data_IF_151628512373
#
_entry.id   IF_151628512373
#
_cell.length_a   1.000
_cell.length_b   1.000
_cell.length_c   1.000
_cell.angle_alpha   90.00
_cell.angle_beta   90.00
_cell.angle_gamma   90.00
#
_symmetry.space_group_name_H-M   'P 1'
#
loop_
_entity.id
_entity.type
_entity.pdbx_description
1 polymer ?
#
# COMPACT_ATOMS: atom_id res chain seq x y z
N UNK A 1 41.55 12.88 30.59
CA UNK A 1 40.96 13.27 29.09
C UNK A 1 40.82 12.23 28.24
N UNK A 2 39.37 12.36 27.77
CA UNK A 2 38.72 11.70 26.66
C UNK A 2 37.06 12.25 25.98
N UNK A 3 37.95 13.41 25.16
CA UNK A 3 36.62 13.61 24.39
C UNK A 3 37.22 14.03 23.25
N UNK A 4 38.45 13.91 22.73
CA UNK A 4 38.66 13.73 21.02
C UNK A 4 38.80 13.12 20.18
N UNK A 5 38.63 11.69 20.58
CA UNK A 5 38.50 10.47 19.79
C UNK A 5 36.81 10.27 19.02
N UNK A 6 36.16 11.43 19.34
CA UNK A 6 35.03 11.34 18.52
C UNK A 6 34.83 12.42 16.97
N UNK A 7 36.16 13.07 17.09
CA UNK A 7 36.06 14.02 16.04
C UNK A 7 36.74 13.40 14.52
N UNK A 8 37.67 12.24 14.61
CA UNK A 8 38.75 11.46 13.91
C UNK A 8 37.52 10.31 13.61
N UNK A 9 36.50 9.64 14.12
CA UNK A 9 35.75 8.53 13.48
C UNK A 9 34.65 9.35 12.56
N UNK A 10 34.52 10.59 12.48
CA UNK A 10 33.24 11.14 11.55
C UNK A 10 34.10 11.60 10.19
N UNK A 11 35.50 11.83 10.26
CA UNK A 11 36.05 12.26 9.19
C UNK A 11 36.37 10.53 8.00
N UNK A 12 36.61 9.48 9.08
CA UNK A 12 36.79 8.25 8.67
C UNK A 12 35.37 8.11 7.71
N UNK A 13 34.30 8.02 8.05
CA UNK A 13 32.71 7.85 7.51
C UNK A 13 32.79 8.38 6.36
N UNK A 14 33.10 9.59 6.28
CA UNK A 14 33.07 10.47 4.73
C UNK A 14 34.41 10.02 3.69
N UNK A 15 34.82 9.66 4.31
CA UNK A 15 36.34 9.02 3.31
C UNK A 15 35.77 7.44 2.54
N UNK A 16 35.11 6.79 3.49
CA UNK A 16 34.46 5.63 2.65
C UNK A 16 33.02 6.06 1.86
N UNK A 17 31.90 6.70 1.81
CA UNK A 17 31.18 7.57 1.23
C UNK A 17 31.39 7.79 -0.09
N UNK A 18 32.74 8.75 0.28
CA UNK A 18 33.45 8.56 -1.40
C UNK A 18 34.31 7.82 -2.25
N UNK A 19 34.49 6.40 -1.53
CA UNK A 19 35.31 5.40 -2.14
C UNK A 19 34.22 4.65 -2.86
N UNK A 20 33.05 4.60 -1.96
CA UNK A 20 31.87 3.92 -2.73
C UNK A 20 31.58 4.47 -4.15
N UNK A 21 31.93 5.51 -4.44
CA UNK A 21 31.66 6.35 -5.81
C UNK A 21 32.15 6.18 -6.48
N UNK A 22 33.69 5.66 -6.24
CA UNK A 22 34.96 5.36 -7.47
C UNK A 22 34.89 3.81 -8.39
N UNK A 23 33.98 3.18 -8.18
CA UNK A 23 34.05 1.91 -8.58
C UNK A 23 32.86 1.89 -9.59
N UNK A 24 32.01 2.46 -10.79
CA UNK A 24 31.30 2.00 -11.87
C UNK A 24 32.07 2.62 -13.41
N UNK A 25 32.34 1.82 -14.01
CA UNK A 25 32.97 1.56 -15.21
C UNK A 25 32.10 3.03 -15.80
N UNK A 26 33.21 3.75 -16.58
CA UNK A 26 32.45 4.91 -18.20
C UNK A 26 31.30 4.25 -19.14
N UNK A 27 30.45 4.22 -18.84
CA UNK A 27 29.32 4.39 -19.66
C UNK A 27 29.03 5.21 -20.81
N UNK A 28 29.73 5.09 -21.33
CA UNK A 28 30.07 5.99 -23.12
C UNK A 28 28.76 7.11 -22.43
N UNK A 29 29.06 8.16 -22.91
CA UNK A 29 28.02 9.22 -23.33
C UNK A 29 27.26 9.14 -24.37
N UNK A 30 26.02 8.59 -24.28
CA UNK A 30 24.66 8.54 -25.04
C UNK A 30 24.29 10.02 -24.60
N UNK A 31 23.47 10.68 -25.71
CA UNK A 31 23.29 11.64 -26.05
C UNK A 31 22.08 11.94 -25.12
N UNK A 32 21.76 12.87 -23.91
CA UNK A 32 20.33 12.95 -23.11
C UNK A 32 18.95 12.73 -23.51
N UNK A 33 18.33 11.66 -23.43
CA UNK A 33 16.75 11.90 -24.32
C UNK A 33 16.51 12.96 -23.66
N UNK A 34 16.23 13.59 -24.99
CA UNK A 34 14.63 14.98 -24.27
C UNK A 34 13.86 14.66 -23.57
N UNK A 35 12.84 15.04 -23.11
CA UNK A 35 12.24 15.19 -21.72
C UNK A 35 10.81 14.49 -22.32
N UNK A 36 11.03 13.00 -22.09
CA UNK A 36 10.17 11.85 -22.90
C UNK A 36 8.26 12.18 -22.60
N UNK A 37 7.89 12.41 -23.28
CA UNK A 37 6.60 12.95 -23.12
C UNK A 37 6.07 11.68 -22.41
N UNK A 38 4.93 12.09 -21.37
CA UNK A 38 4.45 11.61 -20.32
C UNK A 38 3.62 9.92 -20.35
N UNK A 39 4.23 9.21 -20.29
CA UNK A 39 3.75 7.52 -20.76
C UNK A 39 2.14 7.74 -19.95
N UNK A 40 1.08 7.62 -20.89
CA UNK A 40 0.02 7.76 -20.63
C UNK A 40 0.08 6.35 -19.64
N UNK A 41 -0.33 6.71 -18.30
CA UNK A 41 -0.31 6.06 -17.11
C UNK A 41 -1.02 4.92 -17.17
N UNK A 42 -0.83 3.22 -17.32
CA UNK A 42 -1.71 2.33 -17.81
C UNK A 42 -3.12 2.71 -17.38
N UNK A 43 -4.34 2.23 -17.79
CA UNK A 43 -5.85 3.22 -17.68
C UNK A 43 -5.96 2.08 -15.89
N UNK A 44 -5.89 3.16 -15.29
CA UNK A 44 -5.95 2.88 -13.70
C UNK A 44 -7.74 1.78 -13.33
N UNK A 45 -7.23 1.31 -12.81
CA UNK A 45 -8.62 0.16 -13.09
C UNK A 45 -9.72 0.61 -12.43
N UNK A 46 -10.92 0.71 -13.02
CA UNK A 46 -12.01 1.78 -12.49
C UNK A 46 -12.48 1.61 -10.88
N UNK A 47 -12.41 -0.01 -10.90
CA UNK A 47 -11.88 -0.28 -9.54
C UNK A 47 -10.98 0.70 -8.34
N UNK A 48 -10.01 1.37 -8.79
CA UNK A 48 -8.85 1.70 -8.09
C UNK A 48 -9.76 3.09 -7.95
N UNK A 49 -9.97 3.77 -9.34
CA UNK A 49 -10.76 4.99 -9.38
C UNK A 49 -11.60 5.29 -8.47
N UNK A 50 -12.61 4.25 -8.30
CA UNK A 50 -13.52 4.33 -7.23
C UNK A 50 -13.23 4.26 -5.62
N UNK A 51 -11.82 3.77 -5.22
CA UNK A 51 -11.99 3.79 -4.16
C UNK A 51 -11.11 5.14 -4.17
N UNK A 52 -10.65 5.56 -4.85
CA UNK A 52 -10.04 6.79 -5.20
C UNK A 52 -11.10 7.94 -4.17
N UNK A 53 -12.37 7.69 -5.47
CA UNK A 53 -13.43 8.68 -5.16
C UNK A 53 -14.21 8.67 -3.14
N UNK A 54 -13.96 7.33 -2.92
CA UNK A 54 -14.16 7.17 -1.61
C UNK A 54 -13.44 7.30 -0.70
N UNK A 55 -11.93 7.51 -0.73
CA UNK A 55 -11.07 8.17 -0.21
C UNK A 55 -11.29 9.65 0.26
N UNK A 56 -11.65 10.48 -0.94
CA UNK A 56 -12.26 11.79 -1.05
C UNK A 56 -13.15 12.59 0.00
N UNK A 57 -14.30 11.54 -0.41
CA UNK A 57 -15.11 11.56 0.71
C UNK A 57 -14.91 10.99 2.33
N UNK A 58 -14.63 9.75 1.94
CA UNK A 58 -13.86 9.09 3.61
C UNK A 58 -12.71 9.05 3.86
N UNK A 59 -12.24 10.01 4.31
CA UNK A 59 -10.75 9.99 4.67
C UNK A 59 -10.66 9.30 6.01
N UNK A 60 -11.62 9.17 7.02
CA UNK A 60 -11.38 8.26 8.16
C UNK A 60 -11.62 6.93 7.90
N UNK A 61 -12.42 6.56 7.30
CA UNK A 61 -12.60 5.00 6.74
C UNK A 61 -11.56 4.56 5.20
N UNK A 62 -11.76 5.20 4.55
CA UNK A 62 -10.42 5.09 3.54
C UNK A 62 -9.38 5.98 3.70
N UNK A 63 -8.22 5.65 4.00
CA UNK A 63 -7.11 6.56 4.49
C UNK A 63 -6.21 6.03 3.34
N UNK A 64 -5.77 7.08 2.83
CA UNK A 64 -4.82 6.77 1.68
C UNK A 64 -3.23 7.35 2.37
N UNK A 65 -2.21 6.51 1.49
CA UNK A 65 -0.29 6.49 1.73
C UNK A 65 -0.06 7.69 2.44
N UNK A 66 0.25 8.00 3.34
CA UNK A 66 1.16 7.22 4.26
C UNK A 66 0.32 6.51 5.52
N UNK A 67 -0.86 6.70 5.32
CA UNK A 67 -1.56 6.79 6.88
C UNK A 67 -1.87 4.76 6.76
N UNK A 68 -1.78 4.04 7.92
CA UNK A 68 -2.22 2.76 8.00
C UNK A 68 -3.30 2.63 7.92
N UNK A 69 -4.17 1.67 7.28
CA UNK A 69 -5.12 1.29 7.25
C UNK A 69 -6.18 0.93 7.79
N UNK A 70 -7.74 0.71 7.91
CA UNK A 70 -8.03 0.62 8.94
C UNK A 70 -9.35 -0.67 9.01
N UNK A 71 -9.18 -1.33 10.64
CA UNK A 71 -10.59 -2.21 9.83
C UNK A 71 -11.88 -1.87 9.84
N UNK A 72 -11.93 -1.90 8.09
CA UNK A 72 -13.70 -1.38 8.12
C UNK A 72 -15.18 -2.09 8.95
N UNK A 73 -16.41 -1.38 9.51
CA UNK A 73 -17.51 -1.91 10.06
C UNK A 73 -17.75 -3.01 8.87
N UNK A 74 -18.59 -4.06 9.84
CA UNK A 74 -19.21 -5.45 9.55
C UNK A 74 -20.61 -4.94 8.66
N UNK A 75 -20.55 -4.86 7.81
CA UNK A 75 -21.97 -4.03 6.52
C UNK A 75 -21.54 -2.88 6.16
N UNK A 76 -20.34 -2.33 5.88
CA UNK A 76 -19.82 -1.01 5.82
C UNK A 76 -20.44 -0.78 4.08
N UNK A 77 -20.39 -1.86 3.73
CA UNK A 77 -21.29 -1.79 2.13
C UNK A 77 -22.69 -0.73 2.44
N UNK A 78 -23.65 -1.41 3.31
CA UNK A 78 -25.00 -0.73 3.09
C UNK A 78 -25.07 0.54 3.68
N UNK A 79 -23.97 0.91 4.65
CA UNK A 79 -23.77 2.44 4.66
C UNK A 79 -23.08 2.97 3.36
N UNK A 80 -23.08 2.63 2.54
CA UNK A 80 -21.90 3.05 1.52
C UNK A 80 -22.59 3.61 0.20
N UNK A 81 -23.79 2.36 0.34
CA UNK A 81 -25.21 2.33 -0.69
C UNK A 81 -26.14 3.67 -0.23
N UNK A 82 -25.92 4.15 0.73
CA UNK A 82 -26.85 5.23 1.19
C UNK A 82 -26.02 6.70 0.58
N UNK A 83 -24.82 6.18 0.50
CA UNK A 83 -24.11 7.72 -0.49
C UNK A 83 -23.59 7.19 -1.74
N UNK A 84 -23.74 6.27 -2.00
CA UNK A 84 -23.31 6.07 -3.65
C UNK A 84 -24.14 6.50 -4.42
N UNK A 85 -25.74 7.36 -4.29
CA UNK A 85 -25.63 8.44 -5.43
C UNK A 85 -25.10 9.62 -5.56
N UNK A 86 -24.72 10.26 -4.18
CA UNK A 86 -24.09 11.31 -4.20
C UNK A 86 -22.65 11.66 -4.47
N UNK A 87 -22.23 10.22 -5.10
CA UNK A 87 -20.85 9.72 -5.96
C UNK A 87 -20.49 9.69 -6.58
N UNK A 88 -22.26 8.99 -7.51
CA UNK A 88 -22.53 8.20 -8.90
C UNK A 88 -21.60 7.33 -9.41
N UNK A 89 -21.77 6.49 -8.04
CA UNK A 89 -21.17 5.34 -8.12
C UNK A 89 -22.36 4.35 -8.27
N UNK A 90 -22.16 3.42 -8.84
CA UNK A 90 -23.06 2.12 -8.89
C UNK A 90 -23.04 1.17 -7.94
N UNK A 91 -23.67 0.54 -7.56
CA UNK A 91 -24.17 -1.04 -6.64
C UNK A 91 -22.42 -1.93 -6.99
N UNK A 92 -22.50 -2.19 -8.52
CA UNK A 92 -21.34 -3.17 -8.97
C UNK A 92 -20.20 -2.49 -8.57
N UNK A 93 -20.09 -1.41 -8.85
CA UNK A 93 -18.23 -0.95 -8.47
C UNK A 93 -17.87 -0.74 -6.78
N UNK A 94 -18.97 -0.10 -6.59
CA UNK A 94 -18.62 -0.10 -4.95
C UNK A 94 -18.44 -1.67 -4.61
N UNK A 95 -19.32 -3.11 -4.86
CA UNK A 95 -18.63 -3.88 -4.18
C UNK A 95 -17.20 -4.83 -5.50
N UNK A 96 -17.14 -4.47 -5.92
CA UNK A 96 -16.06 -4.28 -6.76
C UNK A 96 -14.71 -3.71 -5.78
N UNK A 97 -14.93 -2.25 -5.44
CA UNK A 97 -14.13 -1.82 -5.37
C UNK A 97 -13.77 -2.07 -3.44
N UNK A 98 -15.06 -2.43 -2.62
CA UNK A 98 -14.89 -3.12 -1.44
C UNK A 98 -13.89 -4.64 -1.24
N UNK A 99 -14.19 -5.11 -2.15
CA UNK A 99 -13.58 -6.22 -2.40
C UNK A 99 -12.06 -6.31 -2.99
N UNK A 100 -11.56 -5.57 -3.64
CA UNK A 100 -10.29 -5.41 -3.81
C UNK A 100 -9.90 -4.41 -2.59
N UNK A 101 -10.62 -3.75 -2.06
CA UNK A 101 -10.35 -3.05 -0.40
C UNK A 101 -9.57 -4.09 0.44
N UNK A 102 -10.87 -5.18 0.87
CA UNK A 102 -10.58 -5.85 2.22
C UNK A 102 -9.41 -7.36 1.54
N UNK A 103 -9.24 -7.47 0.44
CA UNK A 103 -7.98 -8.38 -0.41
C UNK A 103 -6.80 -7.55 -0.44
N UNK A 104 -6.31 -6.18 -0.15
CA UNK A 104 -5.13 -5.65 -0.14
C UNK A 104 -4.17 -6.04 1.03
N UNK A 105 -3.07 -6.56 1.02
CA UNK A 105 -2.49 -6.96 2.36
C UNK A 105 -1.73 -5.38 3.42
N UNK A 106 -1.97 -4.25 2.72
CA UNK A 106 -2.31 -3.46 4.19
C UNK A 106 -3.84 -3.89 5.02
N UNK A 107 -4.93 -4.31 4.29
CA UNK A 107 -6.22 -4.70 5.32
C UNK A 107 -5.58 -5.33 6.02
N UNK A 108 -5.83 -6.60 5.79
CA UNK A 108 -4.82 -7.87 6.62
C UNK A 108 -3.95 -7.24 7.58
N UNK A 109 -3.08 -6.39 6.90
CA UNK A 109 -2.59 -5.78 8.78
C UNK A 109 -2.68 -5.24 9.90
N UNK A 110 -3.90 -5.00 9.51
CA UNK A 110 -4.50 -4.36 10.40
C UNK A 110 -5.62 -4.74 10.66
N UNK A 111 -5.93 -5.61 10.71
CA UNK A 111 -7.05 -6.92 11.51
C UNK A 111 -5.97 -7.57 12.94
N UNK A 112 -5.86 -6.80 13.63
CA UNK A 112 -5.19 -7.22 15.13
C UNK A 112 -6.81 -7.25 16.47
N UNK A 113 -6.89 -8.64 16.48
CA UNK A 113 -7.49 -8.69 17.60
C UNK A 113 -8.08 -7.55 18.47
N UNK A 114 -9.08 -7.20 18.89
CA UNK A 114 -9.52 -6.23 19.65
C UNK A 114 -9.62 -4.63 18.97
N UNK A 115 -9.36 -4.54 17.58
CA UNK A 115 -9.18 -3.33 17.06
C UNK A 115 -10.18 -2.70 16.90
N UNK A 116 -10.47 -1.71 16.89
CA UNK A 116 -12.00 -1.15 16.92
C UNK A 116 -12.39 -1.18 15.11
N UNK A 117 -13.33 -1.49 14.48
CA UNK A 117 -13.84 -1.81 13.52
C UNK A 117 -14.55 0.26 13.45
N UNK A 118 -13.77 0.46 12.46
CA UNK A 118 -14.35 1.91 11.73
C UNK A 118 -15.61 2.38 10.92
N UNK A 119 -16.55 3.09 11.03
CA UNK A 119 -17.57 3.30 10.25
C UNK A 119 -16.96 4.33 9.19
N UNK A 120 -18.18 4.77 8.34
CA UNK A 120 -17.77 5.96 7.28
C UNK A 120 -17.58 7.23 7.99
N UNK A 121 -18.22 7.87 9.20
CA UNK A 121 -17.87 8.91 9.98
C UNK A 121 -16.74 9.02 10.98
N UNK A 122 -15.92 7.77 10.90
CA UNK A 122 -14.88 7.23 11.96
C UNK A 122 -15.17 7.24 12.96
N UNK A 123 -16.01 6.76 13.26
CA UNK A 123 -16.78 6.29 14.52
C UNK A 123 -16.76 4.63 15.41
N UNK A 124 -16.16 4.03 16.24
CA UNK A 124 -16.01 2.84 16.11
C UNK A 124 -17.36 1.92 16.36
N UNK A 125 -17.30 1.29 15.18
CA UNK A 125 -18.68 0.34 15.21
C UNK A 125 -18.75 -1.60 15.32
N UNK A 126 -17.87 -1.58 16.29
CA UNK A 126 -17.65 -2.76 17.04
C UNK A 126 -16.09 -2.79 16.61
N UNK A 127 -15.44 -4.54 17.17
CA UNK A 127 -14.61 -4.70 17.13
C UNK A 127 -13.95 -5.86 15.97
N UNK A 128 -12.98 -6.42 15.59
CA UNK A 128 -11.90 -7.60 15.27
C UNK A 128 -11.85 -8.73 16.21
N UNK A 129 -12.70 -9.62 15.37
CA UNK A 129 -12.99 -11.12 16.21
C UNK A 129 -11.47 -11.41 16.26
N UNK A 130 -11.52 -12.45 17.16
CA UNK A 130 -9.83 -13.39 17.36
C UNK A 130 -9.69 -14.43 15.97
N UNK A 131 -11.13 -14.67 15.52
CA UNK A 131 -11.26 -15.58 14.54
C UNK A 131 -10.93 -14.96 12.86
N UNK A 132 -11.46 -13.42 13.35
CA UNK A 132 -11.12 -12.53 11.98
C UNK A 132 -9.90 -12.37 11.81
N UNK A 133 -9.04 -11.91 12.78
CA UNK A 133 -7.14 -12.07 13.08
C UNK A 133 -6.34 -12.83 12.73
N UNK A 134 -6.65 -14.21 13.10
CA UNK A 134 -6.27 -15.63 12.70
C UNK A 134 -6.79 -15.75 10.86
N UNK A 135 -7.98 -15.71 10.56
CA UNK A 135 -7.96 -15.71 9.59
C UNK A 135 -7.41 -14.66 8.51
N UNK A 136 -6.76 -13.14 8.83
CA UNK A 136 -6.28 -11.81 8.27
C UNK A 136 -4.75 -12.99 7.87
N UNK A 137 -4.16 -12.97 8.82
CA UNK A 137 -2.62 -13.83 8.91
C UNK A 137 -2.51 -14.66 8.14
N UNK A 138 -3.69 -15.80 8.21
CA UNK A 138 -3.65 -17.21 7.17
C UNK A 138 -3.61 -16.75 5.82
N UNK A 139 -4.26 -15.44 5.69
CA UNK A 139 -4.41 -15.18 3.84
C UNK A 139 -3.21 -14.36 3.77
N UNK A 140 -2.72 -13.45 4.49
CA UNK A 140 -1.51 -13.16 4.13
C UNK A 140 -0.71 -14.29 3.82
N UNK A 141 0.08 -14.98 4.61
CA UNK A 141 0.95 -16.01 4.66
C UNK A 141 0.49 -16.60 3.13
N UNK A 142 -0.51 -17.18 3.31
CA UNK A 142 -1.00 -17.73 1.81
C UNK A 142 -0.25 -16.61 -0.05
N UNK A 143 -0.86 -15.72 0.34
CA UNK A 143 -0.50 -14.77 -0.45
C UNK A 143 0.97 -14.39 -0.74
N UNK A 144 1.76 -14.61 0.57
CA UNK A 144 3.04 -14.25 0.36
C UNK A 144 3.97 -15.46 -0.31
N UNK A 145 3.38 -16.62 0.00
CA UNK A 145 3.69 -18.16 -0.67
C UNK A 145 3.29 -18.43 -2.00
N UNK A 146 2.27 -17.95 -2.35
CA UNK A 146 1.57 -18.40 -3.97
C UNK A 146 2.49 -17.05 -5.10
N UNK A 147 2.85 -15.46 -4.35
CA UNK A 147 3.64 -14.23 -4.62
C UNK A 147 5.28 -15.00 -4.93
N UNK A 148 5.53 -15.97 -3.97
CA UNK A 148 7.29 -16.73 -3.48
C UNK A 148 7.38 -17.74 -5.09
N UNK A 149 6.32 -18.42 -5.16
CA UNK A 149 6.06 -19.41 -6.41
C UNK A 149 5.81 -18.81 -7.81
N UNK A 150 5.27 -17.70 -7.84
CA UNK A 150 4.69 -17.01 -8.81
C UNK A 150 6.19 -16.27 -9.68
N UNK A 151 6.78 -15.87 -8.51
CA UNK A 151 8.50 -15.45 -8.57
C UNK A 151 8.95 -16.71 -9.51
N UNK A 152 8.76 -17.66 -9.24
CA UNK A 152 10.25 -18.87 -9.08
C UNK A 152 9.38 -19.86 -10.97
N UNK A 153 8.28 -19.31 -11.06
CA UNK A 153 8.05 -20.07 -12.03
C UNK A 153 9.06 -19.41 -13.38
N UNK A 154 10.13 -19.69 -14.28
CA UNK A 154 10.52 -19.45 -15.64
C UNK A 154 9.32 -19.37 -16.30
N UNK A 155 9.97 -17.99 -17.09
CA UNK A 155 9.14 -18.06 -18.46
C UNK A 155 9.63 -19.00 -19.23
N UNK A 156 8.95 -19.28 -19.42
CA UNK A 156 9.27 -21.02 -20.96
C UNK A 156 8.32 -19.80 -22.01
N UNK A 157 8.99 -19.99 -23.11
CA UNK A 157 8.56 -19.61 -24.17
C UNK A 157 8.97 -17.75 -24.64
N UNK A 158 10.08 -17.54 -25.70
CA UNK A 158 10.19 -18.21 -27.01
C UNK A 158 11.35 -17.90 -27.35
#
# INVERSE_FOLDING_TARGET
MGFEQLAGLKKQLAKQAEQAKAKKPPRARRPAPAPAPAVPSKPVDPVVHTIGKLQKRFPLAFPKNPAPKVPLKVGIFEDLMKHAPELQLSERELRSAIKVWCRGNRYWTCLVEGAARVDLAGVAAGEVTSADAARAVHLESNRVARSASAEKAPQSSA
#
